data_IF_183802556389
#
_entry.id   IF_183802556389
#
_cell.length_a   1.000
_cell.length_b   1.000
_cell.length_c   1.000
_cell.angle_alpha   90.00
_cell.angle_beta   90.00
_cell.angle_gamma   90.00
#
_symmetry.space_group_name_H-M   'P 1'
#
loop_
_entity.id
_entity.type
_entity.pdbx_description
1 polymer ?
#
# COMPACT_ATOMS: atom_id res chain seq x y z
N UNK A 1 14.11 -18.73 -8.86
CA UNK A 1 13.85 -19.23 -10.26
C UNK A 1 13.69 -20.70 -9.64
N UNK A 2 12.90 -21.79 -10.81
CA UNK A 2 12.22 -22.52 -10.29
C UNK A 2 10.98 -22.83 -9.40
N UNK A 3 11.12 -21.81 -8.36
CA UNK A 3 10.00 -22.14 -6.98
C UNK A 3 8.80 -20.97 -7.56
N UNK A 4 9.16 -20.04 -7.86
CA UNK A 4 8.57 -18.70 -8.19
C UNK A 4 8.08 -18.32 -9.42
N UNK A 5 8.91 -18.47 -10.12
CA UNK A 5 9.12 -18.03 -11.51
C UNK A 5 10.23 -18.76 -12.43
N UNK A 6 9.93 -18.90 -13.93
CA UNK A 6 10.77 -19.57 -14.37
C UNK A 6 11.22 -18.36 -15.96
N UNK A 7 12.43 -18.68 -16.09
CA UNK A 7 13.06 -17.75 -17.43
C UNK A 7 12.58 -18.57 -18.86
N UNK A 8 11.55 -18.38 -19.04
CA UNK A 8 10.94 -18.71 -20.41
C UNK A 8 12.08 -18.38 -21.71
N UNK A 9 11.99 -17.13 -22.06
CA UNK A 9 13.02 -16.77 -23.23
C UNK A 9 13.42 -15.60 -22.57
N UNK A 10 15.17 -15.42 -23.34
CA UNK A 10 15.74 -16.52 -23.45
C UNK A 10 15.63 -17.66 -22.73
N UNK A 11 16.08 -18.80 -23.04
CA UNK A 11 16.28 -20.38 -22.12
C UNK A 11 17.71 -20.23 -21.62
N UNK A 12 18.79 -19.76 -22.42
CA UNK A 12 20.00 -19.40 -22.03
C UNK A 12 20.57 -18.51 -21.26
N UNK A 13 19.60 -17.40 -21.14
CA UNK A 13 19.84 -15.84 -20.46
C UNK A 13 20.47 -15.25 -21.65
N UNK A 14 20.77 -15.58 -23.05
CA UNK A 14 21.60 -14.72 -24.26
C UNK A 14 20.61 -14.58 -25.35
N UNK A 15 20.41 -12.78 -25.26
CA UNK A 15 19.58 -11.95 -26.12
C UNK A 15 20.93 -11.64 -27.30
N UNK A 16 20.27 -12.27 -28.92
CA UNK A 16 20.93 -12.34 -29.67
C UNK A 16 20.05 -11.21 -30.48
N UNK A 17 20.59 -10.07 -30.95
CA UNK A 17 19.90 -9.22 -32.05
C UNK A 17 20.62 -9.46 -33.56
N UNK A 18 20.00 -9.78 -34.14
CA UNK A 18 20.46 -10.23 -35.85
C UNK A 18 19.76 -9.55 -36.69
N UNK A 19 20.35 -9.29 -37.74
CA UNK A 19 19.62 -8.10 -39.08
C UNK A 19 19.11 -6.91 -38.54
N UNK A 20 17.73 -6.65 -38.64
CA UNK A 20 17.07 -5.50 -38.58
C UNK A 20 16.01 -5.74 -37.01
N UNK A 21 16.57 -6.35 -36.39
CA UNK A 21 15.60 -6.77 -35.31
C UNK A 21 16.05 -5.17 -34.10
N UNK A 22 15.23 -4.49 -34.16
CA UNK A 22 15.75 -3.71 -32.58
C UNK A 22 15.07 -3.99 -31.30
N UNK A 23 13.73 -4.58 -31.14
CA UNK A 23 13.73 -5.18 -29.77
C UNK A 23 13.57 -6.77 -29.36
N UNK A 24 14.00 -7.16 -28.19
CA UNK A 24 13.85 -8.39 -27.78
C UNK A 24 13.30 -8.80 -27.00
N UNK A 25 11.95 -9.29 -26.51
CA UNK A 25 11.28 -9.76 -25.31
C UNK A 25 11.93 -10.57 -24.37
N UNK A 26 12.38 -10.78 -22.89
CA UNK A 26 12.48 -11.04 -21.66
C UNK A 26 10.76 -12.02 -21.36
N UNK A 27 10.60 -13.13 -21.82
CA UNK A 27 9.66 -13.57 -21.37
C UNK A 27 10.00 -14.34 -19.64
N UNK A 28 9.06 -13.84 -18.72
CA UNK A 28 8.98 -15.04 -17.27
C UNK A 28 7.43 -15.10 -16.87
N UNK A 29 7.84 -16.67 -16.67
CA UNK A 29 6.84 -17.55 -15.81
C UNK A 29 6.74 -17.28 -14.94
N UNK A 30 5.37 -16.74 -14.31
CA UNK A 30 5.44 -16.62 -12.98
C UNK A 30 4.24 -17.85 -12.30
N UNK A 31 5.02 -18.38 -11.69
CA UNK A 31 4.32 -19.94 -10.99
C UNK A 31 3.49 -19.47 -10.01
N UNK A 32 2.31 -19.95 -10.13
CA UNK A 32 1.05 -19.63 -9.08
C UNK A 32 1.08 -21.14 -8.26
N UNK A 33 1.26 -21.13 -7.17
CA UNK A 33 1.57 -22.07 -6.01
C UNK A 33 0.09 -22.06 -5.02
N UNK A 34 -1.02 -21.27 -5.39
CA UNK A 34 -1.92 -21.70 -4.73
C UNK A 34 -1.98 -21.80 -3.23
N UNK A 35 -0.70 -20.91 -2.53
CA UNK A 35 -0.49 -21.03 -1.16
C UNK A 35 -0.46 -19.40 -0.37
N UNK A 36 -1.36 -19.24 0.37
CA UNK A 36 -0.48 -17.66 0.79
C UNK A 36 0.83 -17.30 1.51
N UNK A 37 1.51 -16.71 1.50
CA UNK A 37 2.75 -17.06 1.68
C UNK A 37 2.43 -15.49 3.16
N UNK A 38 3.33 -15.72 3.55
CA UNK A 38 3.36 -14.54 5.10
C UNK A 38 4.92 -13.76 4.54
N UNK A 39 5.82 -13.79 3.20
CA UNK A 39 6.35 -12.93 2.60
C UNK A 39 5.84 -12.57 1.27
N UNK A 40 5.13 -11.22 1.22
CA UNK A 40 4.18 -10.58 0.29
C UNK A 40 4.85 -10.47 -0.74
N UNK A 41 6.03 -9.62 -1.07
CA UNK A 41 7.06 -8.95 -1.98
C UNK A 41 8.00 -10.28 -1.87
N UNK A 42 8.05 -10.52 -3.09
CA UNK A 42 9.13 -11.38 -3.58
C UNK A 42 9.52 -10.66 -4.58
N UNK A 43 10.70 -10.12 -4.73
CA UNK A 43 11.17 -9.30 -5.80
C UNK A 43 12.45 -10.05 -6.34
N UNK A 44 12.88 -9.90 -7.30
CA UNK A 44 14.07 -10.42 -8.21
C UNK A 44 14.30 -8.98 -9.33
N UNK A 45 15.82 -9.22 -9.82
CA UNK A 45 15.97 -8.33 -10.66
C UNK A 45 16.69 -9.09 -11.82
N UNK A 46 16.08 -8.12 -13.11
CA UNK A 46 16.46 -8.58 -14.39
C UNK A 46 17.44 -7.69 -14.86
N UNK A 47 18.72 -7.89 -14.97
CA UNK A 47 20.07 -7.09 -15.22
C UNK A 47 20.80 -7.52 -16.45
N UNK A 48 20.85 -6.49 -17.93
CA UNK A 48 21.25 -6.24 -18.98
C UNK A 48 22.76 -6.32 -19.01
N UNK A 49 23.80 -7.40 -19.34
CA UNK A 49 24.94 -6.74 -19.29
C UNK A 49 25.57 -7.26 -20.98
N UNK A 50 26.41 -6.51 -21.78
CA UNK A 50 27.02 -6.50 -22.84
C UNK A 50 28.44 -7.52 -22.45
N UNK A 51 28.30 -8.54 -23.84
CA UNK A 51 28.86 -9.65 -24.24
C UNK A 51 29.87 -9.35 -25.20
N UNK A 52 29.62 -8.52 -26.29
CA UNK A 52 29.87 -8.48 -27.64
C UNK A 52 30.94 -7.21 -27.61
N UNK A 53 32.02 -7.40 -27.83
CA UNK A 53 32.60 -6.22 -27.90
C UNK A 53 32.46 -5.18 -28.77
N UNK A 54 32.23 -4.21 -28.60
CA UNK A 54 32.08 -2.51 -29.45
C UNK A 54 30.48 -2.43 -29.14
N UNK A 55 29.30 -3.37 -28.36
CA UNK A 55 28.11 -2.78 -27.46
C UNK A 55 28.42 -2.65 -26.56
N UNK A 56 27.61 -1.35 -26.23
CA UNK A 56 27.40 -0.93 -24.66
C UNK A 56 25.76 -0.61 -24.45
N UNK A 57 25.72 -1.15 -22.87
CA UNK A 57 24.25 -1.34 -22.83
C UNK A 57 23.75 0.32 -22.43
N UNK A 58 22.66 0.25 -22.45
CA UNK A 58 22.16 1.85 -22.26
C UNK A 58 22.33 2.38 -20.54
N UNK A 59 21.29 3.37 -20.87
CA UNK A 59 21.55 4.05 -19.01
C UNK A 59 20.63 3.40 -18.10
N UNK A 60 19.82 2.22 -18.81
CA UNK A 60 18.72 1.43 -17.96
C UNK A 60 19.35 0.17 -18.22
N UNK A 61 20.16 -0.88 -17.60
CA UNK A 61 20.51 -1.88 -17.49
C UNK A 61 20.01 -3.11 -16.42
N UNK A 62 19.18 -2.37 -15.47
CA UNK A 62 18.49 -3.32 -14.70
C UNK A 62 16.56 -3.46 -14.33
N UNK A 63 15.73 -4.17 -14.36
CA UNK A 63 14.26 -3.84 -13.65
C UNK A 63 14.16 -4.77 -12.57
N UNK A 64 13.70 -3.94 -11.93
CA UNK A 64 12.55 -5.08 -10.49
C UNK A 64 11.65 -5.08 -11.35
N UNK A 65 11.06 -6.91 -10.64
CA UNK A 65 10.09 -7.72 -11.05
C UNK A 65 9.47 -7.98 -9.15
N UNK A 66 8.42 -7.29 -9.22
CA UNK A 66 7.78 -7.57 -8.25
C UNK A 66 7.19 -8.68 -8.44
N UNK A 67 6.85 -9.67 -7.28
CA UNK A 67 5.95 -10.91 -7.60
C UNK A 67 4.81 -10.24 -6.36
N UNK A 68 3.45 -10.48 -6.43
CA UNK A 68 2.69 -10.27 -5.57
C UNK A 68 1.74 -12.00 -5.26
N UNK A 69 1.92 -12.30 -4.33
CA UNK A 69 0.32 -13.06 -3.67
C UNK A 69 -0.67 -13.12 -3.68
N UNK A 70 -1.28 -13.74 -4.59
CA UNK A 70 -2.58 -13.25 -4.67
C UNK A 70 -3.54 -13.82 -3.81
N UNK A 71 -3.14 -15.09 -3.72
CA UNK A 71 -3.68 -16.45 -2.62
C UNK A 71 -3.67 -16.18 -1.20
N UNK A 72 -2.98 -14.90 -0.60
CA UNK A 72 -3.07 -14.37 0.56
C UNK A 72 -4.27 -13.69 1.36
N UNK A 73 -4.88 -14.32 2.49
CA UNK A 73 -6.14 -14.18 2.54
C UNK A 73 -6.36 -12.48 2.50
N UNK A 74 -5.32 -11.97 2.83
CA UNK A 74 -5.60 -10.23 3.00
C UNK A 74 -5.30 -9.62 1.55
N UNK A 75 -4.56 -9.83 0.59
CA UNK A 75 -4.68 -9.58 -0.50
C UNK A 75 -5.67 -8.51 -1.07
N UNK A 76 -7.02 -9.09 -1.04
CA UNK A 76 -8.04 -7.84 -1.37
C UNK A 76 -8.13 -6.25 -0.73
N UNK A 77 -7.10 -6.01 0.58
CA UNK A 77 -7.26 -5.03 0.96
C UNK A 77 -5.71 -4.63 1.02
N UNK A 78 -4.42 -5.16 0.33
CA UNK A 78 -3.42 -4.70 -0.27
C UNK A 78 -3.17 -3.98 -1.22
N UNK A 79 -1.97 -3.34 -1.66
CA UNK A 79 -1.80 -2.39 -2.53
C UNK A 79 -1.45 -0.81 -2.25
N UNK A 80 -2.35 -0.18 -3.59
CA UNK A 80 -2.18 1.51 -3.58
C UNK A 80 -3.04 1.65 -3.83
N UNK A 81 -3.94 2.29 -2.86
CA UNK A 81 -5.30 2.75 -2.88
C UNK A 81 -5.26 4.80 -3.00
N UNK A 82 -5.70 4.95 -4.04
CA UNK A 82 -6.39 6.23 -4.45
C UNK A 82 -8.02 6.60 -4.02
N UNK A 83 -8.18 7.49 -3.84
CA UNK A 83 -9.73 8.20 -3.89
C UNK A 83 -9.47 10.19 -2.99
N UNK A 84 -10.68 10.24 -2.75
CA UNK A 84 -10.57 11.71 -2.10
C UNK A 84 -11.57 11.50 -0.79
N UNK A 85 -10.54 12.04 0.05
CA UNK A 85 -11.53 12.73 1.36
C UNK A 85 -12.23 13.90 1.51
N UNK A 86 -13.53 14.06 1.70
CA UNK A 86 -13.98 15.06 2.24
C UNK A 86 -13.16 15.04 3.70
N UNK A 87 -13.53 17.11 4.00
CA UNK A 87 -12.62 17.96 5.11
C UNK A 87 -13.25 18.52 5.89
N UNK A 88 -12.59 18.98 7.12
CA UNK A 88 -13.57 19.83 7.87
C UNK A 88 -13.05 21.73 8.11
N UNK A 89 -11.66 21.20 8.01
CA UNK A 89 -11.13 22.03 8.71
C UNK A 89 -10.00 23.23 7.66
N UNK A 90 -9.34 22.67 7.06
CA UNK A 90 -8.16 23.36 6.38
C UNK A 90 -8.16 22.89 4.86
N UNK A 91 -8.88 22.38 4.43
CA UNK A 91 -9.40 22.07 3.24
C UNK A 91 -10.65 21.66 3.13
N UNK A 92 -11.70 21.54 2.10
CA UNK A 92 -12.64 20.89 1.74
C UNK A 92 -12.42 19.88 1.40
N UNK A 93 -11.89 19.30 0.82
CA UNK A 93 -11.17 17.75 0.30
C UNK A 93 -10.03 17.73 0.20
N UNK A 94 -9.28 16.60 -0.15
CA UNK A 94 -8.14 16.17 -0.08
C UNK A 94 -7.87 14.96 -1.27
N UNK A 95 -7.16 15.04 -2.30
CA UNK A 95 -6.40 13.77 -2.93
C UNK A 95 -5.50 12.67 -2.02
N UNK A 96 -6.35 11.26 -1.58
CA UNK A 96 -5.82 10.48 -0.83
C UNK A 96 -4.88 9.86 -2.01
N UNK A 97 -3.82 9.57 -1.37
CA UNK A 97 -3.11 7.49 -1.89
C UNK A 97 -2.58 7.13 -0.81
N UNK A 98 -2.57 6.07 -0.35
CA UNK A 98 -2.06 5.46 0.66
C UNK A 98 -1.50 4.03 0.21
N UNK A 99 -0.62 3.06 0.49
CA UNK A 99 -0.32 1.97 0.38
C UNK A 99 -0.61 1.16 1.67
N UNK A 100 -1.02 -0.35 1.52
CA UNK A 100 -1.83 -1.46 3.00
C UNK A 100 -0.68 -2.47 2.80
N UNK A 101 -0.16 -2.48 3.33
CA UNK A 101 0.71 -4.14 3.44
C UNK A 101 0.40 -5.34 3.95
N UNK A 102 0.81 -6.54 4.18
CA UNK A 102 0.55 -7.32 5.18
C UNK A 102 1.89 -7.00 6.20
N UNK A 103 1.98 -7.79 7.51
CA UNK A 103 2.44 -8.01 8.95
C UNK A 103 3.37 -9.55 8.63
N UNK A 104 4.70 -9.50 8.04
CA UNK A 104 5.73 -10.10 8.04
C UNK A 104 5.93 -11.27 9.48
N UNK A 105 4.79 -12.12 9.36
CA UNK A 105 4.99 -13.60 10.46
C UNK A 105 3.63 -13.45 11.48
N UNK A 106 2.54 -12.41 10.89
CA UNK A 106 0.97 -12.53 11.16
C UNK A 106 0.44 -14.07 10.86
N UNK A 107 0.35 -14.84 11.26
CA UNK A 107 0.14 -16.78 11.54
C UNK A 107 -1.27 -16.61 11.29
N UNK A 108 -2.07 -15.68 11.69
CA UNK A 108 -3.38 -15.06 11.91
C UNK A 108 -3.88 -14.68 10.49
N UNK A 109 -3.22 -14.13 9.86
CA UNK A 109 -3.74 -13.64 8.62
C UNK A 109 -4.95 -12.15 9.05
N UNK A 110 -4.47 -11.59 9.64
CA UNK A 110 -5.10 -10.44 10.25
C UNK A 110 -5.26 -9.34 10.72
N UNK A 111 -3.59 -8.94 10.38
CA UNK A 111 -2.65 -7.60 10.62
C UNK A 111 -2.37 -6.79 9.25
N UNK A 112 -2.15 -5.95 9.23
CA UNK A 112 -2.14 -4.63 8.17
C UNK A 112 -1.00 -4.06 8.56
N UNK A 113 -0.48 -3.51 8.02
CA UNK A 113 0.06 -2.06 7.93
C UNK A 113 -0.05 -1.06 6.80
N UNK A 114 -0.65 -0.18 7.17
CA UNK A 114 -0.93 1.21 6.51
C UNK A 114 -0.01 2.45 6.57
N UNK A 115 0.30 2.96 5.50
CA UNK A 115 1.51 4.01 5.41
C UNK A 115 0.74 5.43 5.76
N UNK A 116 1.73 6.27 5.60
CA UNK A 116 1.29 7.86 6.47
C UNK A 116 0.25 8.40 5.26
N UNK A 117 0.31 7.83 4.09
CA UNK A 117 -1.00 7.89 2.86
C UNK A 117 -2.00 8.69 3.27
N UNK A 118 -2.85 7.59 4.16
CA UNK A 118 -3.84 7.99 4.68
C UNK A 118 -4.45 9.12 5.79
N UNK A 119 -3.20 10.24 6.09
CA UNK A 119 -3.43 10.95 6.71
C UNK A 119 -3.00 12.38 5.60
N UNK A 120 -3.16 12.86 4.03
CA UNK A 120 -3.32 13.46 3.31
C UNK A 120 -3.02 15.05 3.96
N UNK A 121 -3.47 15.69 5.12
CA UNK A 121 -2.85 16.83 5.49
C UNK A 121 -1.29 17.03 5.93
N UNK A 122 -1.31 16.14 6.82
CA UNK A 122 0.43 15.78 7.07
C UNK A 122 0.96 15.40 6.11
N UNK A 123 0.62 14.35 5.21
CA UNK A 123 2.14 14.02 4.30
C UNK A 123 2.41 15.14 3.35
N UNK A 124 1.30 16.46 2.56
CA UNK A 124 1.17 17.81 2.88
C UNK A 124 2.48 18.22 3.30
N UNK A 125 2.36 18.41 4.35
CA UNK A 125 3.18 18.91 5.45
C UNK A 125 4.63 18.24 5.71
N UNK A 126 4.92 17.67 5.17
CA UNK A 126 5.96 16.79 4.99
C UNK A 126 6.25 15.11 6.22
N UNK A 127 5.05 15.17 6.94
CA UNK A 127 5.10 14.14 7.59
C UNK A 127 4.62 12.49 6.89
N UNK A 128 6.02 11.98 6.27
CA UNK A 128 5.65 11.14 5.24
C UNK A 128 5.83 9.58 5.72
N UNK A 129 6.63 9.18 6.92
CA UNK A 129 7.06 8.08 7.72
C UNK A 129 6.29 7.38 8.29
N UNK A 130 5.24 8.03 9.33
CA UNK A 130 4.08 7.37 9.68
C UNK A 130 3.81 6.06 9.35
N UNK A 131 3.55 5.00 9.77
CA UNK A 131 2.60 4.16 9.65
C UNK A 131 1.91 3.32 10.70
N UNK A 132 0.45 3.03 10.27
CA UNK A 132 0.14 2.39 10.85
C UNK A 132 -0.79 0.92 11.31
N UNK A 133 -0.84 0.19 12.63
CA UNK A 133 -1.35 -0.77 12.63
C UNK A 133 -2.88 -0.87 11.94
N UNK A 134 -3.00 -2.18 11.31
CA UNK A 134 -4.77 -2.20 11.37
C UNK A 134 -5.03 -3.56 11.58
N UNK A 135 -6.11 -3.91 11.90
CA UNK A 135 -6.53 -5.46 11.67
C UNK A 135 -7.67 -5.35 10.44
N UNK A 136 -8.03 -6.78 10.34
CA UNK A 136 -8.91 -7.34 9.01
C UNK A 136 -9.90 -8.25 9.75
N UNK A 137 -11.09 -7.70 9.83
CA UNK A 137 -12.32 -8.66 10.36
C UNK A 137 -13.36 -9.06 9.07
N UNK A 138 -13.11 -10.03 8.21
CA UNK A 138 -14.54 -10.04 7.17
C UNK A 138 -13.86 -8.93 6.12
N UNK A 139 -15.25 -8.16 5.55
CA UNK A 139 -14.41 -6.95 4.83
C UNK A 139 -14.54 -5.88 5.51
N UNK A 140 -14.36 -5.99 6.67
CA UNK A 140 -13.47 -4.69 7.75
C UNK A 140 -12.08 -4.60 8.27
N UNK A 141 -11.45 -3.26 7.47
CA UNK A 141 -10.18 -3.27 7.66
C UNK A 141 -9.94 -2.02 8.86
N UNK A 142 -10.11 -1.86 10.37
CA UNK A 142 -9.36 -1.39 11.01
C UNK A 142 -8.51 -0.60 11.26
N UNK A 143 -7.62 0.54 11.05
CA UNK A 143 -6.72 1.22 11.65
C UNK A 143 -6.73 1.24 13.05
N UNK A 144 -6.12 0.56 13.84
CA UNK A 144 -6.11 1.16 15.34
C UNK A 144 -5.90 2.85 15.66
N UNK A 145 -6.89 2.81 16.57
CA UNK A 145 -6.60 4.77 16.84
C UNK A 145 -5.90 5.09 17.68
N UNK A 146 -4.99 6.23 17.93
CA UNK A 146 -4.20 6.63 19.26
C UNK A 146 -2.63 5.87 18.68
N UNK A 147 -1.92 5.70 17.43
CA UNK A 147 -1.11 5.48 16.89
C UNK A 147 -0.99 6.99 16.34
N UNK A 148 0.72 6.94 16.68
CA UNK A 148 1.45 8.36 16.27
C UNK A 148 1.36 8.76 14.75
N UNK A 149 1.10 10.07 14.50
CA UNK A 149 1.53 10.50 13.20
C UNK A 149 2.54 10.94 12.82
N UNK A 150 4.00 10.98 13.52
CA UNK A 150 5.12 11.28 13.84
C UNK A 150 5.50 13.10 14.01
N UNK A 151 4.45 13.73 14.38
CA UNK A 151 4.65 14.93 14.74
C UNK A 151 4.07 15.36 16.42
N UNK A 152 4.55 15.42 17.54
CA UNK A 152 4.68 15.58 18.96
C UNK A 152 4.12 14.68 19.20
N UNK A 153 2.99 15.01 20.17
CA UNK A 153 1.87 13.80 20.65
C UNK A 153 0.75 13.42 19.71
N UNK A 154 0.66 14.02 18.63
CA UNK A 154 -0.52 13.64 17.25
C UNK A 154 -0.57 12.12 17.03
N UNK A 155 -1.92 11.96 17.30
CA UNK A 155 -2.48 10.66 17.12
C UNK A 155 -3.22 10.38 16.06
N UNK A 156 -3.26 9.42 15.16
CA UNK A 156 -4.79 9.06 14.15
C UNK A 156 -5.75 8.91 15.22
N UNK A 157 -7.14 9.35 15.15
CA UNK A 157 -7.80 8.70 15.54
C UNK A 157 -8.92 8.84 14.97
N UNK A 158 -10.41 8.08 14.86
CA UNK A 158 -11.44 7.40 14.16
C UNK A 158 -12.76 8.06 15.62
N UNK A 159 -13.76 8.64 14.73
CA UNK A 159 -14.69 8.85 15.27
C UNK A 159 -16.24 7.93 14.65
N UNK A 160 -16.88 7.46 15.45
CA UNK A 160 -18.30 6.95 15.49
C UNK A 160 -19.62 7.89 14.47
N UNK A 161 -19.30 9.20 14.72
CA UNK A 161 -19.88 10.44 15.16
C UNK A 161 -19.32 11.25 13.86
N UNK A 162 -20.03 12.39 13.34
CA UNK A 162 -19.56 13.64 13.13
C UNK A 162 -19.54 14.49 14.08
N UNK A 163 -19.97 14.77 15.59
CA UNK A 163 -19.22 15.81 16.24
C UNK A 163 -18.12 15.32 17.65
N UNK A 164 -16.92 15.62 16.43
CA UNK A 164 -15.62 15.17 17.74
C UNK A 164 -15.31 15.83 18.72
N UNK A 165 -16.29 16.34 19.45
CA UNK A 165 -16.14 17.01 21.07
C UNK A 165 -16.94 15.66 22.01
N UNK A 166 -17.51 14.47 21.56
CA UNK A 166 -17.62 13.41 22.53
C UNK A 166 -17.02 12.47 22.50
N UNK A 167 -16.48 12.59 23.68
CA UNK A 167 -15.46 11.31 23.43
C UNK A 167 -15.66 10.00 23.53
N UNK A 168 -16.89 9.99 24.15
CA UNK A 168 -17.61 8.58 23.64
C UNK A 168 -18.13 8.07 22.39
N UNK A 169 -17.78 9.28 21.55
CA UNK A 169 -17.65 8.39 20.14
C UNK A 169 -16.43 7.95 19.14
N UNK A 170 -15.50 8.36 20.44
CA UNK A 170 -13.71 7.60 19.84
C UNK A 170 -14.15 6.29 18.92
N UNK A 171 -13.51 5.70 18.36
CA UNK A 171 -13.20 4.58 17.62
C UNK A 171 -12.28 4.01 16.63
N UNK A 172 -11.52 3.40 16.41
CA UNK A 172 -10.74 2.78 14.99
C UNK A 172 -11.32 3.37 13.78
N UNK A 173 -10.17 3.84 12.71
CA UNK A 173 -10.90 4.04 11.13
C UNK A 173 -11.27 2.84 10.55
N UNK A 174 -12.61 3.00 10.13
CA UNK A 174 -12.64 1.90 9.77
C UNK A 174 -12.95 1.72 8.34
N UNK A 175 -12.49 1.41 7.53
CA UNK A 175 -12.93 1.41 6.20
C UNK A 175 -13.48 -0.42 5.72
N UNK A 176 -14.50 -0.13 4.71
CA UNK A 176 -15.08 -1.67 4.35
C UNK A 176 -14.67 -1.75 2.75
N UNK A 177 -14.41 -3.32 2.64
CA UNK A 177 -14.50 -3.02 1.10
C UNK A 177 -15.89 -3.48 0.82
N UNK A 178 -16.05 -3.06 -0.31
CA UNK A 178 -17.04 -3.18 -0.83
C UNK A 178 -16.94 -4.02 -2.33
N UNK A 179 -18.23 -5.42 -2.65
CA UNK A 179 -17.94 -5.79 -3.95
C UNK A 179 -17.58 -5.70 -5.14
N UNK A 180 -17.52 -4.19 -5.14
CA UNK A 180 -16.62 -3.86 -6.51
C UNK A 180 -15.15 -3.17 -6.56
N UNK A 181 -14.81 -3.62 -5.70
CA UNK A 181 -13.46 -4.01 -5.01
C UNK A 181 -12.93 -2.19 -4.68
N UNK A 182 -13.88 -1.34 -4.27
CA UNK A 182 -13.51 -0.57 -3.17
C UNK A 182 -13.23 -0.92 -2.32
N UNK A 183 -12.76 0.56 -1.40
CA UNK A 183 -13.00 0.58 -0.03
C UNK A 183 -13.65 1.71 0.72
N UNK A 184 -14.26 1.67 1.30
CA UNK A 184 -15.27 3.11 1.74
C UNK A 184 -14.99 2.65 3.06
N UNK A 185 -14.73 4.43 3.35
CA UNK A 185 -14.50 4.77 4.65
C UNK A 185 -15.61 4.69 5.61
N UNK A 186 -15.74 3.82 6.56
CA UNK A 186 -16.99 3.54 7.47
C UNK A 186 -17.04 5.02 8.55
N UNK A 187 -16.11 5.42 9.09
CA UNK A 187 -15.74 6.38 10.44
C UNK A 187 -15.30 7.65 9.74
N UNK A 188 -15.85 8.75 10.60
CA UNK A 188 -14.92 10.20 10.52
C UNK A 188 -13.77 9.57 11.12
N UNK A 189 -12.16 10.60 10.46
CA UNK A 189 -11.39 10.42 11.48
C UNK A 189 -10.51 11.42 11.26
N UNK A 190 -9.27 11.81 11.92
CA UNK A 190 -7.93 12.63 11.71
C UNK A 190 -6.96 12.84 12.85
N UNK A 191 -6.37 13.85 12.12
CA UNK A 191 -5.21 13.78 13.33
C UNK A 191 -5.33 15.00 14.51
N UNK A 192 -5.58 14.31 15.87
CA UNK A 192 -6.29 14.75 16.95
C UNK A 192 -4.57 15.35 18.20
N UNK A 193 -4.52 16.12 18.98
CA UNK A 193 -3.68 16.32 19.66
C UNK A 193 -4.13 16.27 20.89
N UNK A 194 -4.15 14.68 22.01
CA UNK A 194 -4.54 14.94 23.28
C UNK A 194 -4.17 15.84 24.22
N UNK A 195 -2.99 16.15 24.20
CA UNK A 195 -2.73 17.42 24.81
C UNK A 195 -3.25 18.80 24.42
N UNK A 196 -3.87 18.83 23.58
CA UNK A 196 -4.49 20.44 23.21
C UNK A 196 -5.87 20.12 23.05
N UNK A 197 -6.61 18.69 22.97
CA UNK A 197 -7.98 18.48 23.04
C UNK A 197 -8.35 18.56 21.42
N UNK A 198 -7.38 19.00 20.37
CA UNK A 198 -8.15 19.25 18.71
C UNK A 198 -7.71 18.59 18.11
N UNK A 199 -8.19 18.83 16.58
CA UNK A 199 -8.15 18.13 15.63
C UNK A 199 -7.16 19.39 14.74
N UNK A 200 -5.95 18.96 14.13
CA UNK A 200 -5.42 19.39 12.85
C UNK A 200 -6.09 19.56 11.43
N UNK A 201 -6.65 18.04 11.16
CA UNK A 201 -7.80 17.95 9.87
C UNK A 201 -8.87 16.59 10.56
N UNK A 202 -9.79 17.01 10.50
CA UNK A 202 -11.26 15.58 10.35
C UNK A 202 -11.37 15.69 9.02
N UNK A 203 -11.49 13.91 8.15
CA UNK A 203 -11.84 13.29 7.06
C UNK A 203 -12.95 13.14 7.67
N UNK A 204 -13.93 13.48 6.94
CA UNK A 204 -15.13 12.59 6.51
C UNK A 204 -15.73 11.27 6.14
N UNK A 205 -16.37 10.12 7.02
CA UNK A 205 -16.57 9.24 6.61
C UNK A 205 -17.84 9.05 5.46
N UNK A 206 -18.24 8.25 4.87
CA UNK A 206 -19.10 7.99 3.38
C UNK A 206 -18.60 9.16 2.23
N UNK A 207 -18.07 9.77 1.90
CA UNK A 207 -17.22 9.88 0.81
C UNK A 207 -17.02 8.80 -0.23
N UNK A 208 -17.66 8.75 -0.93
CA UNK A 208 -16.83 7.89 -2.23
C UNK A 208 -16.07 8.69 -3.12
#
# INVERSE_FOLDING_TARGET
>A
EGVHYDVVSPANGILTFSGDTDSLAVIIDISDDFVGEFILDKNFFITVESMTDGLYTGAFTQAEVNIVDIDHPLFPFMGTWKGTLDAMFQAPQYDVTFKVKSVKNDDTFSKLVVDAGINPYFVLNGFKTATYEAVVSGDYMSIISDQPCGYGDVVVRGFNHVDPNQADSYSDVVYQRQEDGTLLLMTAYGAYTPSGGGFYELYLGGST
#
